data_IF_316743244530
#
_entry.id   IF_316743244530
#
_cell.length_a   1.000
_cell.length_b   1.000
_cell.length_c   1.000
_cell.angle_alpha   90.00
_cell.angle_beta   90.00
_cell.angle_gamma   90.00
#
_symmetry.space_group_name_H-M   'P 1'
#
loop_
_entity.id
_entity.type
_entity.pdbx_description
1 polymer ?
2 non-polymer ?
3 non-polymer ?
4 water ?
#
# COMPACT_ATOMS: atom_id res chain seq x y z
N UNK A 1 6.17 -5.24 -16.36
CA UNK A 1 7.20 -5.36 -15.26
C UNK A 1 7.01 -6.64 -14.43
N UNK A 2 7.82 -6.82 -13.35
CA UNK A 2 7.68 -8.10 -12.60
C UNK A 2 6.34 -8.22 -11.83
N UNK A 3 5.81 -9.44 -11.75
CA UNK A 3 4.60 -9.74 -10.98
C UNK A 3 4.86 -10.95 -10.08
N UNK A 4 4.06 -11.08 -9.02
CA UNK A 4 4.02 -12.27 -8.16
C UNK A 4 3.59 -13.45 -9.01
N UNK A 5 4.28 -14.57 -8.84
CA UNK A 5 3.96 -15.74 -9.68
C UNK A 5 3.25 -16.84 -8.84
N UNK A 6 2.49 -16.41 -7.83
CA UNK A 6 1.77 -17.32 -6.97
C UNK A 6 0.49 -16.58 -6.52
N UNK A 7 -0.47 -17.36 -6.02
CA UNK A 7 -1.79 -16.79 -5.67
C UNK A 7 -1.95 -16.44 -4.20
N UNK A 8 -1.19 -17.10 -3.34
CA UNK A 8 -1.26 -16.81 -1.91
C UNK A 8 -0.09 -15.92 -1.57
N UNK A 9 -0.37 -14.69 -1.11
CA UNK A 9 0.64 -13.71 -0.74
C UNK A 9 0.45 -13.35 0.72
N UNK A 10 1.54 -13.30 1.46
CA UNK A 10 1.48 -12.95 2.87
C UNK A 10 1.99 -11.54 3.04
N UNK A 11 1.47 -10.86 4.05
CA UNK A 11 2.04 -9.65 4.48
C UNK A 11 2.28 -9.71 5.99
N UNK A 12 3.12 -8.80 6.44
CA UNK A 12 3.43 -8.71 7.84
C UNK A 12 3.61 -7.26 8.23
N UNK A 13 2.94 -6.83 9.31
CA UNK A 13 3.08 -5.42 9.79
C UNK A 13 4.28 -5.40 10.73
N UNK A 14 5.40 -4.88 10.24
CA UNK A 14 6.70 -4.93 10.95
C UNK A 14 6.63 -4.07 12.23
N UNK A 15 5.99 -2.89 12.12
CA UNK A 15 5.78 -2.02 13.30
C UNK A 15 4.59 -1.12 13.02
N UNK A 16 4.00 -0.58 14.08
CA UNK A 16 2.79 0.21 13.96
C UNK A 16 3.07 1.67 14.32
N UNK A 17 2.43 2.56 13.57
CA UNK A 17 2.51 3.96 13.80
C UNK A 17 1.85 4.22 15.16
N UNK A 18 2.42 5.16 15.98
CA UNK A 18 1.73 5.53 17.18
C UNK A 18 0.57 6.52 16.90
N UNK A 19 0.41 6.95 15.64
CA UNK A 19 -0.66 7.91 15.19
C UNK A 19 -2.08 7.36 15.30
N UNK A 20 -2.19 6.03 15.31
CA UNK A 20 -3.47 5.33 15.26
C UNK A 20 -3.51 4.17 16.29
N UNK A 21 -4.74 3.74 16.62
CA UNK A 21 -5.00 2.47 17.34
C UNK A 21 -4.43 1.30 16.50
N UNK A 22 -3.83 0.30 17.16
CA UNK A 22 -3.36 -0.95 16.49
C UNK A 22 -4.39 -1.60 15.57
N UNK A 23 -5.60 -1.76 16.10
CA UNK A 23 -6.65 -2.39 15.39
C UNK A 23 -7.07 -1.55 14.19
N UNK A 24 -6.85 -0.24 14.22
CA UNK A 24 -7.26 0.59 13.04
C UNK A 24 -6.23 0.47 11.92
N UNK A 25 -4.97 0.24 12.31
CA UNK A 25 -3.88 -0.07 11.33
C UNK A 25 -4.13 -1.43 10.66
N UNK A 26 -4.38 -2.46 11.48
CA UNK A 26 -4.75 -3.78 10.99
C UNK A 26 -5.89 -3.66 10.01
N UNK A 27 -6.89 -2.90 10.39
CA UNK A 27 -8.11 -2.83 9.59
C UNK A 27 -7.92 -2.04 8.30
N UNK A 28 -7.22 -0.91 8.38
CA UNK A 28 -6.88 -0.15 7.16
C UNK A 28 -6.09 -0.96 6.15
N UNK A 29 -5.05 -1.64 6.61
CA UNK A 29 -4.20 -2.42 5.71
C UNK A 29 -5.00 -3.61 5.12
N UNK A 30 -5.74 -4.29 5.99
CA UNK A 30 -6.58 -5.37 5.54
C UNK A 30 -7.49 -4.96 4.42
N UNK A 31 -8.27 -3.90 4.67
CA UNK A 31 -9.22 -3.41 3.69
C UNK A 31 -8.54 -3.04 2.38
N UNK A 32 -7.29 -2.60 2.46
CA UNK A 32 -6.58 -2.16 1.24
C UNK A 32 -6.17 -3.36 0.39
N UNK A 33 -5.71 -4.42 1.04
CA UNK A 33 -5.46 -5.68 0.35
C UNK A 33 -6.77 -6.20 -0.26
N UNK A 34 -7.89 -6.07 0.47
CA UNK A 34 -9.21 -6.49 0.01
C UNK A 34 -9.61 -5.82 -1.29
N UNK A 35 -9.29 -4.52 -1.42
CA UNK A 35 -9.55 -3.85 -2.69
C UNK A 35 -8.94 -4.63 -3.90
N UNK A 36 -7.70 -5.10 -3.77
CA UNK A 36 -7.00 -5.75 -4.87
C UNK A 36 -7.38 -7.22 -4.96
N UNK A 37 -7.67 -7.87 -3.82
CA UNK A 37 -8.16 -9.26 -3.90
C UNK A 37 -9.52 -9.36 -4.63
N UNK A 38 -10.34 -8.29 -4.53
CA UNK A 38 -11.66 -8.27 -5.17
C UNK A 38 -11.59 -8.35 -6.68
N UNK A 39 -10.44 -8.01 -7.26
CA UNK A 39 -10.33 -7.88 -8.73
C UNK A 39 -9.17 -8.67 -9.29
N UNK A 40 -8.66 -9.62 -8.51
CA UNK A 40 -7.59 -10.48 -9.02
C UNK A 40 -7.84 -11.86 -8.40
N UNK A 41 -7.01 -12.85 -8.72
CA UNK A 41 -7.06 -14.17 -8.05
C UNK A 41 -6.19 -14.27 -6.80
N UNK A 42 -5.61 -13.16 -6.37
CA UNK A 42 -4.80 -13.14 -5.20
C UNK A 42 -5.57 -13.28 -3.85
N UNK A 43 -4.92 -13.96 -2.91
CA UNK A 43 -5.40 -14.07 -1.54
C UNK A 43 -4.28 -13.56 -0.68
N UNK A 44 -4.60 -12.71 0.31
CA UNK A 44 -3.59 -12.10 1.18
C UNK A 44 -3.84 -12.56 2.62
N UNK A 45 -2.79 -12.90 3.36
CA UNK A 45 -2.97 -13.26 4.80
C UNK A 45 -1.93 -12.50 5.55
N UNK A 46 -2.29 -12.10 6.74
CA UNK A 46 -1.41 -11.36 7.64
C UNK A 46 -0.63 -12.39 8.45
N UNK A 47 0.67 -12.26 8.54
CA UNK A 47 1.38 -13.28 9.35
C UNK A 47 2.11 -12.47 10.39
N UNK A 48 2.62 -13.14 11.41
CA UNK A 48 3.04 -12.42 12.58
C UNK A 48 4.49 -12.64 12.91
N UNK A 49 5.09 -13.66 12.29
CA UNK A 49 6.50 -14.02 12.49
C UNK A 49 6.95 -14.60 11.18
N UNK A 50 8.26 -14.66 10.98
CA UNK A 50 8.78 -15.26 9.79
C UNK A 50 8.82 -14.21 8.71
N UNK A 51 9.20 -14.63 7.52
CA UNK A 51 9.29 -13.70 6.41
C UNK A 51 7.94 -13.64 5.68
N UNK A 52 7.44 -12.45 5.41
CA UNK A 52 6.26 -12.32 4.60
C UNK A 52 6.72 -11.86 3.24
N UNK A 53 5.84 -11.94 2.23
CA UNK A 53 6.10 -11.34 0.92
C UNK A 53 6.18 -9.81 1.03
N UNK A 54 5.14 -9.24 1.64
CA UNK A 54 5.01 -7.81 1.73
C UNK A 54 5.20 -7.41 3.20
N UNK A 55 6.33 -6.82 3.48
CA UNK A 55 6.56 -6.23 4.78
C UNK A 55 6.06 -4.76 4.75
N UNK A 56 5.27 -4.42 5.77
CA UNK A 56 4.65 -3.09 5.89
C UNK A 56 5.40 -2.42 7.02
N UNK A 57 6.02 -1.27 6.71
CA UNK A 57 6.95 -0.64 7.68
C UNK A 57 6.55 0.81 7.88
N UNK A 58 6.54 1.31 9.11
CA UNK A 58 6.43 2.72 9.27
C UNK A 58 7.84 3.19 9.66
N UNK A 59 8.37 4.17 8.93
CA UNK A 59 9.76 4.62 9.12
C UNK A 59 9.91 6.12 8.79
N UNK A 60 10.96 6.75 9.29
CA UNK A 60 11.16 8.18 8.93
C UNK A 60 12.58 8.36 8.45
N UNK A 61 12.82 9.46 7.76
CA UNK A 61 14.14 9.74 7.18
C UNK A 61 14.78 8.58 6.47
N UNK A 62 16.07 8.42 6.69
CA UNK A 62 16.81 7.36 6.05
C UNK A 62 16.59 6.09 6.85
N UNK A 63 16.08 5.08 6.16
CA UNK A 63 15.59 3.89 6.85
C UNK A 63 16.17 2.61 6.24
N UNK A 64 17.25 2.75 5.47
CA UNK A 64 18.09 1.60 5.14
C UNK A 64 17.86 1.11 3.73
N UNK A 65 16.98 1.77 3.01
CA UNK A 65 16.89 1.42 1.67
C UNK A 65 17.50 2.63 0.97
N UNK A 66 17.47 2.70 -0.31
CA UNK A 66 18.25 3.85 -0.82
C UNK A 66 17.29 5.06 -1.00
N UNK A 67 16.14 5.00 -0.34
CA UNK A 67 15.07 5.99 -0.61
C UNK A 67 14.58 6.64 0.68
N UNK A 68 15.32 7.64 1.12
CA UNK A 68 15.01 8.36 2.33
C UNK A 68 13.68 9.08 2.29
N UNK A 69 12.93 9.05 3.40
CA UNK A 69 11.79 9.94 3.57
C UNK A 69 12.21 11.38 3.93
N UNK A 70 11.28 12.32 3.74
CA UNK A 70 11.63 13.74 3.75
C UNK A 70 10.89 14.54 4.84
N UNK A 71 10.63 13.94 6.00
CA UNK A 71 9.82 14.68 7.00
C UNK A 71 8.40 14.88 6.56
N UNK A 72 7.63 15.70 7.26
CA UNK A 72 6.21 15.80 7.00
C UNK A 72 5.92 16.39 5.62
N UNK A 73 4.85 15.91 4.97
CA UNK A 73 4.55 16.18 3.56
C UNK A 73 5.51 15.51 2.56
N UNK A 74 5.55 16.09 1.36
CA UNK A 74 6.33 15.57 0.23
C UNK A 74 5.90 14.12 -0.01
N UNK A 75 6.89 13.25 -0.01
CA UNK A 75 6.65 11.79 -0.15
C UNK A 75 5.90 11.28 1.09
N UNK A 76 4.76 10.63 0.86
CA UNK A 76 3.93 10.01 1.95
C UNK A 76 4.35 8.57 2.28
N UNK A 77 4.77 7.82 1.25
CA UNK A 77 4.99 6.39 1.35
C UNK A 77 5.66 5.94 0.07
N UNK A 78 6.33 4.79 0.07
CA UNK A 78 6.66 4.14 -1.21
C UNK A 78 6.65 2.60 -1.06
N UNK A 79 6.77 1.87 -2.19
CA UNK A 79 6.70 0.39 -2.18
C UNK A 79 7.47 -0.12 -3.40
N UNK A 80 8.02 -1.32 -3.26
CA UNK A 80 8.86 -1.91 -4.27
C UNK A 80 8.03 -2.92 -4.98
N UNK A 81 8.32 -3.11 -6.28
CA UNK A 81 7.56 -4.04 -7.08
C UNK A 81 7.89 -5.47 -6.66
N UNK A 82 7.15 -6.46 -7.21
CA UNK A 82 7.25 -7.87 -6.79
C UNK A 82 8.68 -8.41 -6.91
N UNK A 83 9.10 -9.20 -5.96
CA UNK A 83 10.43 -9.80 -6.02
C UNK A 83 10.81 -10.27 -4.62
N UNK A 84 12.00 -10.87 -4.49
CA UNK A 84 12.44 -11.46 -3.22
C UNK A 84 12.94 -10.32 -2.29
N UNK A 85 13.07 -10.60 -0.99
CA UNK A 85 13.60 -9.64 -0.04
C UNK A 85 12.79 -8.34 0.02
N UNK A 86 13.41 -7.20 -0.28
CA UNK A 86 12.72 -5.89 -0.19
C UNK A 86 11.62 -5.76 -1.23
N UNK A 87 11.70 -6.52 -2.33
CA UNK A 87 10.61 -6.60 -3.29
C UNK A 87 9.25 -6.71 -2.59
N UNK A 88 8.26 -5.95 -3.03
CA UNK A 88 6.95 -6.02 -2.44
C UNK A 88 6.69 -5.16 -1.23
N UNK A 89 7.76 -4.75 -0.56
CA UNK A 89 7.64 -4.13 0.74
C UNK A 89 7.06 -2.74 0.61
N UNK A 90 6.19 -2.37 1.53
CA UNK A 90 5.54 -1.08 1.45
C UNK A 90 5.96 -0.27 2.69
N UNK A 91 6.53 0.92 2.46
CA UNK A 91 7.04 1.75 3.56
C UNK A 91 6.22 3.04 3.70
N UNK A 92 5.82 3.41 4.93
CA UNK A 92 4.99 4.60 5.15
C UNK A 92 5.77 5.59 6.02
N UNK A 93 5.82 6.83 5.57
CA UNK A 93 6.61 7.85 6.22
C UNK A 93 5.97 8.16 7.58
N UNK A 94 6.68 7.86 8.66
CA UNK A 94 6.23 8.20 10.02
C UNK A 94 6.06 9.68 10.25
N UNK A 95 6.75 10.56 9.48
CA UNK A 95 6.59 11.98 9.73
C UNK A 95 5.29 12.57 9.20
N UNK A 96 4.47 11.77 8.53
CA UNK A 96 3.09 12.10 8.28
C UNK A 96 2.19 11.72 9.53
N UNK A 97 1.00 12.28 9.60
CA UNK A 97 0.08 11.88 10.65
C UNK A 97 -0.97 10.99 9.99
N UNK A 98 -0.83 9.68 10.20
CA UNK A 98 -1.79 8.68 9.60
C UNK A 98 -3.13 8.65 10.35
N UNK A 99 -4.26 8.52 9.63
CA UNK A 99 -5.62 8.49 10.23
C UNK A 99 -6.58 7.52 9.51
N UNK A 100 -7.71 7.27 10.17
CA UNK A 100 -8.87 6.60 9.57
C UNK A 100 -9.80 7.53 8.84
N UNK A 101 -9.55 8.82 8.97
CA UNK A 101 -10.51 9.78 8.45
C UNK A 101 -9.91 10.80 7.42
N UNK A 102 -10.51 11.99 7.33
CA UNK A 102 -10.10 13.01 6.37
C UNK A 102 -8.94 13.84 6.87
N UNK A 103 -8.69 13.84 8.19
CA UNK A 103 -7.56 14.52 8.85
C UNK A 103 -6.21 13.87 8.51
N UNK A 104 -5.13 14.60 8.73
CA UNK A 104 -3.79 14.14 8.30
C UNK A 104 -3.82 13.46 6.93
N UNK A 105 -3.20 12.29 6.87
CA UNK A 105 -3.12 11.47 5.65
C UNK A 105 -3.82 10.13 5.85
N UNK A 106 -4.87 9.85 5.09
CA UNK A 106 -5.61 8.56 5.24
C UNK A 106 -4.74 7.30 5.00
N UNK A 107 -4.48 6.49 6.04
CA UNK A 107 -3.75 5.19 5.86
C UNK A 107 -4.34 4.31 4.78
N UNK A 108 -5.66 4.15 4.85
CA UNK A 108 -6.33 3.21 3.92
C UNK A 108 -6.05 3.62 2.47
N UNK A 109 -6.38 4.88 2.14
CA UNK A 109 -6.28 5.30 0.73
C UNK A 109 -4.81 5.17 0.29
N UNK A 110 -3.91 5.57 1.17
CA UNK A 110 -2.49 5.49 0.83
C UNK A 110 -2.03 4.03 0.59
N UNK A 111 -2.52 3.09 1.43
CA UNK A 111 -2.07 1.70 1.40
C UNK A 111 -2.65 1.03 0.17
N UNK A 112 -3.84 1.46 -0.28
CA UNK A 112 -4.35 0.91 -1.52
C UNK A 112 -3.38 1.22 -2.68
N UNK A 113 -2.94 2.45 -2.79
CA UNK A 113 -1.99 2.84 -3.86
C UNK A 113 -0.64 2.10 -3.73
N UNK A 114 -0.03 2.11 -2.55
CA UNK A 114 1.30 1.45 -2.35
C UNK A 114 1.18 -0.03 -2.64
N UNK A 115 0.18 -0.71 -2.10
CA UNK A 115 -0.09 -2.12 -2.48
C UNK A 115 -0.20 -2.31 -4.01
N UNK A 116 -0.87 -1.38 -4.71
CA UNK A 116 -0.90 -1.47 -6.18
C UNK A 116 0.58 -1.63 -6.63
N UNK A 117 1.50 -0.78 -6.12
CA UNK A 117 2.96 -0.92 -6.51
C UNK A 117 3.56 -2.27 -6.08
N UNK A 118 3.25 -2.72 -4.84
CA UNK A 118 3.73 -4.03 -4.33
C UNK A 118 3.28 -5.16 -5.28
N UNK A 119 2.25 -4.89 -6.05
CA UNK A 119 1.67 -5.89 -6.92
C UNK A 119 2.24 -5.76 -8.33
N UNK A 120 2.92 -4.65 -8.63
CA UNK A 120 3.58 -4.46 -9.91
C UNK A 120 3.02 -3.33 -10.77
N UNK A 121 2.02 -2.62 -10.27
CA UNK A 121 1.47 -1.47 -10.97
C UNK A 121 2.34 -0.17 -10.88
N UNK A 122 2.34 0.62 -11.95
CA UNK A 122 3.06 1.88 -11.86
C UNK A 122 2.02 2.97 -11.68
N UNK A 123 2.29 4.17 -12.19
CA UNK A 123 1.39 5.29 -12.04
C UNK A 123 0.45 5.55 -13.22
N UNK A 124 -0.73 6.04 -12.86
CA UNK A 124 -1.77 6.33 -13.83
C UNK A 124 -1.78 7.83 -14.03
N UNK A 125 -2.12 8.24 -15.23
CA UNK A 125 -2.31 9.68 -15.53
C UNK A 125 -3.77 10.17 -15.23
N UNK A 126 -4.64 9.22 -14.94
CA UNK A 126 -6.05 9.51 -14.68
C UNK A 126 -6.24 9.95 -13.22
N UNK A 127 -6.67 11.23 -13.02
CA UNK A 127 -6.87 11.72 -11.66
C UNK A 127 -7.96 10.94 -10.95
N UNK A 128 -8.74 10.16 -11.69
CA UNK A 128 -9.75 9.33 -11.01
C UNK A 128 -9.22 8.01 -10.41
N UNK A 129 -8.01 7.69 -10.81
CA UNK A 129 -7.40 6.42 -10.53
C UNK A 129 -6.72 6.42 -9.15
N UNK A 130 -6.82 5.30 -8.45
CA UNK A 130 -6.11 5.23 -7.17
C UNK A 130 -4.56 5.24 -7.40
N UNK A 131 -4.13 4.78 -8.58
CA UNK A 131 -2.69 4.83 -8.94
C UNK A 131 -2.21 6.15 -9.48
N UNK A 132 -3.07 7.16 -9.46
CA UNK A 132 -2.62 8.54 -9.81
C UNK A 132 -1.57 8.96 -8.82
N UNK A 133 -0.54 9.69 -9.29
CA UNK A 133 0.63 9.88 -8.39
C UNK A 133 0.43 10.72 -7.14
N UNK A 134 -0.55 11.62 -7.16
CA UNK A 134 -0.83 12.57 -6.08
C UNK A 134 -1.95 12.07 -5.17
N UNK A 135 -1.74 12.26 -3.86
CA UNK A 135 -2.76 11.92 -2.85
C UNK A 135 -3.93 12.90 -2.84
N UNK A 136 -5.12 12.38 -3.10
CA UNK A 136 -6.36 13.13 -2.90
C UNK A 136 -7.33 12.42 -1.93
N UNK A 137 -7.71 13.11 -0.87
CA UNK A 137 -8.70 12.53 0.04
C UNK A 137 -10.07 12.33 -0.63
N UNK A 138 -10.64 11.15 -0.47
CA UNK A 138 -12.05 10.91 -0.81
C UNK A 138 -12.63 10.10 0.33
N UNK A 139 -13.92 10.27 0.55
CA UNK A 139 -14.61 9.49 1.55
C UNK A 139 -14.34 7.97 1.42
N UNK A 140 -13.72 7.43 2.46
CA UNK A 140 -13.23 6.05 2.48
C UNK A 140 -14.39 5.07 2.25
N UNK A 141 -15.60 5.61 2.43
CA UNK A 141 -16.86 4.90 2.20
C UNK A 141 -17.32 5.01 0.75
N UNK A 142 -16.95 6.12 0.11
CA UNK A 142 -17.27 6.41 -1.29
C UNK A 142 -16.19 5.88 -2.30
N UNK A 143 -15.16 5.23 -1.76
CA UNK A 143 -13.97 4.85 -2.53
C UNK A 143 -14.21 3.68 -3.52
N UNK A 144 -13.82 3.90 -4.78
CA UNK A 144 -13.84 2.81 -5.77
C UNK A 144 -12.59 2.86 -6.64
N UNK A 145 -12.14 1.70 -7.11
CA UNK A 145 -11.10 1.66 -8.12
C UNK A 145 -11.69 2.17 -9.42
N UNK A 146 -10.88 2.88 -10.18
CA UNK A 146 -11.30 3.35 -11.49
C UNK A 146 -11.13 2.25 -12.55
N UNK A 147 -11.80 2.39 -13.70
CA UNK A 147 -11.68 1.51 -14.84
C UNK A 147 -10.23 1.32 -15.17
N UNK A 148 -9.45 2.39 -15.04
CA UNK A 148 -8.04 2.35 -15.36
C UNK A 148 -7.23 1.43 -14.41
N UNK A 149 -7.48 1.55 -13.11
CA UNK A 149 -6.85 0.66 -12.12
C UNK A 149 -7.18 -0.81 -12.39
N UNK A 150 -8.48 -1.10 -12.55
CA UNK A 150 -8.94 -2.44 -12.79
C UNK A 150 -8.24 -2.98 -14.03
N UNK A 151 -8.34 -2.26 -15.14
CA UNK A 151 -7.61 -2.59 -16.38
C UNK A 151 -6.09 -2.85 -16.14
N UNK A 152 -5.43 -1.98 -15.38
CA UNK A 152 -4.03 -2.16 -15.06
C UNK A 152 -3.69 -3.42 -14.25
N UNK A 153 -4.45 -3.70 -13.16
CA UNK A 153 -4.20 -4.92 -12.38
C UNK A 153 -4.61 -6.21 -13.17
N UNK A 154 -5.67 -6.12 -13.97
CA UNK A 154 -6.05 -7.29 -14.79
C UNK A 154 -5.08 -7.57 -15.96
N UNK A 155 -4.31 -6.57 -16.38
CA UNK A 155 -3.31 -6.86 -17.40
C UNK A 155 -2.14 -7.62 -16.77
N UNK A 156 -1.99 -7.47 -15.46
CA UNK A 156 -0.95 -8.16 -14.69
C UNK A 156 -1.35 -9.54 -14.14
N UNK A 157 -2.59 -9.70 -13.66
CA UNK A 157 -3.00 -10.96 -12.97
C UNK A 157 -4.32 -11.44 -13.60
N UNK A 158 -4.92 -12.54 -13.21
CA UNK A 158 -6.25 -12.75 -13.83
C UNK A 158 -6.51 -12.43 -15.32
X LIG B 1 3.00 5.71 -6.29
X LIG C 1 11.69 2.72 2.20
X LIG D 1 9.36 -8.60 0.40
X LIG E 1 3.33 9.84 12.47
X LIG F 1 7.14 12.83 3.98
#
# INVERSE_FOLDING_TARGET
GPVWRKHYITYRINNYTPDMNREDVDYAIRKAFQVWSNVTPLKFSKINTGMADILVVFARGAHGDDHAFDGKGGILAHAFGPGSGIGGDAHFDEDEFWTTHSGGTNLFLTAVHEIGHSLGLGHSSDPKAVMFPTYKYVDINTFRLSADDIRGIQSLYG
ZN ZN
ZN ZN
CA CA
CA CA
CA CA
#
